data_IF_580008171596
#
_entry.id   IF_580008171596
#
_cell.length_a   1.000
_cell.length_b   1.000
_cell.length_c   1.000
_cell.angle_alpha   90.00
_cell.angle_beta   90.00
_cell.angle_gamma   90.00
#
_symmetry.space_group_name_H-M   'P 1'
#
loop_
_entity.id
_entity.type
_entity.pdbx_description
1 polymer ?
#
# COMPACT_ATOMS: atom_id res chain seq x y z
N UNK A 1 26.14 27.73 -63.18
CA UNK A 1 24.92 27.68 -61.86
C UNK A 1 24.82 26.44 -61.06
N UNK A 2 25.45 26.29 -59.91
CA UNK A 2 25.50 25.65 -58.93
C UNK A 2 24.12 24.94 -58.60
N UNK A 3 23.58 23.55 -58.76
CA UNK A 3 22.50 22.64 -58.11
C UNK A 3 22.99 22.66 -56.37
N UNK A 4 21.87 23.51 -55.68
CA UNK A 4 21.87 23.14 -54.51
C UNK A 4 21.39 22.14 -54.08
N UNK A 5 21.34 21.12 -53.65
CA UNK A 5 21.27 19.56 -52.84
C UNK A 5 20.50 19.88 -51.52
N UNK A 6 19.30 20.06 -51.71
CA UNK A 6 18.55 20.32 -49.84
C UNK A 6 18.61 19.52 -49.28
N UNK A 7 18.96 18.68 -48.76
CA UNK A 7 19.23 17.39 -47.65
C UNK A 7 18.41 17.93 -46.40
N UNK A 8 17.24 17.77 -47.11
CA UNK A 8 15.91 17.45 -45.61
C UNK A 8 16.13 16.36 -44.71
N UNK A 9 16.73 16.79 -43.27
CA UNK A 9 16.66 15.93 -41.93
C UNK A 9 15.26 15.92 -41.75
N UNK A 10 14.85 14.73 -41.52
CA UNK A 10 13.68 14.27 -40.99
C UNK A 10 13.72 13.85 -39.45
N UNK A 11 13.85 14.54 -38.89
CA UNK A 11 14.03 14.47 -37.20
C UNK A 11 12.43 13.60 -37.14
N UNK A 12 12.75 12.60 -37.09
CA UNK A 12 11.44 11.88 -36.55
C UNK A 12 11.59 12.14 -34.99
N UNK A 13 11.20 12.89 -34.27
CA UNK A 13 10.59 12.77 -33.06
C UNK A 13 10.32 11.53 -32.95
N UNK A 14 11.11 10.58 -32.49
CA UNK A 14 10.55 9.29 -31.64
C UNK A 14 9.64 9.53 -30.41
N UNK A 15 8.45 9.98 -29.99
CA UNK A 15 7.95 9.92 -29.21
C UNK A 15 8.34 8.77 -28.02
N UNK A 16 8.88 8.71 -26.84
CA UNK A 16 8.81 7.34 -26.32
C UNK A 16 7.26 6.50 -26.56
N UNK A 17 6.82 5.48 -26.99
CA UNK A 17 5.74 5.05 -26.32
C UNK A 17 6.26 4.73 -24.68
N UNK A 18 4.58 4.71 -24.47
CA UNK A 18 4.29 4.43 -23.17
C UNK A 18 4.60 2.67 -22.65
N UNK A 19 5.63 2.50 -22.02
CA UNK A 19 5.62 0.94 -21.97
C UNK A 19 4.72 0.16 -21.65
N UNK A 20 3.88 -0.98 -22.22
CA UNK A 20 2.98 -1.43 -22.51
C UNK A 20 2.41 -1.98 -21.32
N UNK A 21 3.63 -2.21 -19.93
CA UNK A 21 3.10 -2.93 -18.39
C UNK A 21 1.97 -1.69 -17.98
N UNK A 22 1.94 -0.36 -18.27
CA UNK A 22 1.33 0.57 -18.25
C UNK A 22 -0.72 0.72 -17.66
N UNK A 23 -0.56 -0.60 -18.95
CA UNK A 23 -2.05 -0.74 -19.37
C UNK A 23 -2.26 -2.51 -18.89
N UNK A 24 -1.09 -3.01 -18.43
CA UNK A 24 -1.50 -4.19 -18.32
C UNK A 24 -2.14 -4.35 -16.98
N UNK A 25 -2.94 -5.89 -16.73
CA UNK A 25 -3.51 -6.36 -15.51
C UNK A 25 -2.37 -6.74 -14.56
N UNK A 26 -2.23 -7.00 -13.15
CA UNK A 26 -1.52 -7.45 -12.60
C UNK A 26 -0.92 -8.89 -13.08
N UNK A 27 -1.82 -9.69 -12.88
CA UNK A 27 -2.12 -11.02 -13.88
C UNK A 27 -0.99 -11.00 -15.46
N UNK A 28 -1.12 -10.15 -16.26
CA UNK A 28 -0.73 -9.54 -17.24
C UNK A 28 0.46 -9.85 -17.16
N UNK A 29 1.27 -8.48 -16.10
CA UNK A 29 2.77 -8.03 -15.58
C UNK A 29 3.50 -9.56 -15.22
N UNK A 30 3.01 -10.48 -14.35
CA UNK A 30 3.07 -11.35 -13.79
C UNK A 30 3.62 -12.26 -14.87
N UNK A 31 3.10 -12.23 -15.80
CA UNK A 31 2.84 -13.60 -17.08
C UNK A 31 3.79 -13.19 -17.94
N UNK A 32 4.17 -12.28 -18.58
CA UNK A 32 5.06 -11.51 -18.70
C UNK A 32 6.66 -11.09 -18.43
N UNK A 33 7.06 -11.21 -17.24
CA UNK A 33 7.66 -11.00 -16.87
C UNK A 33 8.20 -12.96 -16.76
N UNK A 34 7.23 -13.56 -17.18
CA UNK A 34 7.67 -15.12 -17.10
C UNK A 34 7.69 -16.08 -16.00
N UNK A 35 6.65 -15.06 -14.80
CA UNK A 35 6.37 -16.33 -13.90
C UNK A 35 4.94 -17.00 -13.72
N UNK A 36 4.99 -17.72 -13.22
CA UNK A 36 3.63 -18.53 -13.20
C UNK A 36 2.44 -17.37 -12.12
N UNK A 37 2.17 -16.92 -12.89
CA UNK A 37 0.65 -16.02 -12.70
C UNK A 37 -0.86 -16.79 -12.30
N UNK A 38 -1.31 -16.81 -10.94
CA UNK A 38 -2.84 -16.84 -10.68
C UNK A 38 -3.63 -15.35 -10.61
N UNK A 39 -4.58 -15.62 -10.88
CA UNK A 39 -5.85 -14.01 -10.34
C UNK A 39 -6.77 -15.35 -9.22
N UNK A 40 -7.48 -15.12 -8.26
CA UNK A 40 -8.20 -15.22 -7.11
C UNK A 40 -9.16 -14.32 -6.76
N UNK A 41 -10.20 -14.40 -6.59
CA UNK A 41 -11.74 -13.61 -6.01
C UNK A 41 -11.85 -14.41 -4.93
N UNK A 42 -12.05 -13.75 -3.73
CA UNK A 42 -12.83 -14.01 -2.50
C UNK A 42 -13.90 -13.02 -2.14
N UNK A 43 -14.65 -13.49 -1.31
CA UNK A 43 -16.08 -12.82 -0.89
C UNK A 43 -15.85 -12.73 0.43
N UNK A 44 -15.75 -11.46 1.12
CA UNK A 44 -15.56 -10.84 2.28
C UNK A 44 -17.23 -11.19 3.08
N UNK A 45 -17.23 -11.60 4.18
CA UNK A 45 -18.23 -11.64 4.94
C UNK A 45 -19.42 -10.62 4.73
N UNK A 46 -18.87 -9.34 4.62
CA UNK A 46 -19.78 -8.36 4.72
C UNK A 46 -19.71 -8.00 3.03
N UNK A 47 -19.62 -8.84 2.20
CA UNK A 47 -19.87 -9.08 0.55
C UNK A 47 -19.14 -8.41 -0.22
N UNK A 48 -18.02 -7.72 -0.19
CA UNK A 48 -17.30 -7.49 -1.30
C UNK A 48 -16.23 -8.51 -1.73
N UNK A 49 -15.93 -8.32 -3.12
CA UNK A 49 -15.25 -9.40 -3.66
C UNK A 49 -14.01 -8.76 -4.21
N UNK A 50 -12.95 -9.77 -3.49
CA UNK A 50 -11.61 -8.98 -3.52
C UNK A 50 -10.79 -10.18 -4.17
N UNK A 51 -10.23 -9.40 -5.37
CA UNK A 51 -9.51 -9.68 -6.16
C UNK A 51 -7.64 -10.10 -5.88
N UNK A 52 -7.59 -11.07 -5.76
CA UNK A 52 -5.49 -11.80 -5.08
C UNK A 52 -4.73 -11.54 -6.21
N UNK A 53 -3.75 -11.47 -6.81
CA UNK A 53 -2.67 -12.32 -7.32
C UNK A 53 -1.59 -13.08 -6.52
N UNK A 54 -1.70 -14.13 -7.31
CA UNK A 54 -0.54 -14.78 -6.52
C UNK A 54 0.70 -15.68 -7.23
N UNK A 55 1.71 -15.53 -7.35
CA UNK A 55 3.27 -15.83 -8.00
C UNK A 55 3.62 -17.46 -6.91
N UNK A 56 3.12 -18.57 -8.08
CA UNK A 56 2.95 -19.68 -7.06
C UNK A 56 4.54 -20.43 -6.89
N UNK A 57 5.43 -20.12 -7.91
CA UNK A 57 6.81 -20.12 -7.77
C UNK A 57 7.82 -19.38 -8.58
N UNK A 58 8.78 -19.16 -8.51
CA UNK A 58 10.25 -18.19 -9.46
C UNK A 58 10.12 -18.82 -11.01
N UNK A 59 10.64 -17.90 -11.70
CA UNK A 59 10.77 -18.68 -13.28
C UNK A 59 12.04 -19.55 -13.50
N UNK A 60 12.65 -20.27 -12.51
CA UNK A 60 13.24 -21.47 -12.35
C UNK A 60 12.68 -22.81 -11.45
N UNK A 61 12.11 -22.05 -10.49
CA UNK A 61 11.45 -23.31 -9.30
C UNK A 61 10.45 -24.51 -9.83
N UNK A 62 10.59 -25.45 -8.97
CA UNK A 62 9.64 -26.76 -9.37
C UNK A 62 8.48 -26.72 -9.17
N UNK A 63 7.61 -27.24 -10.16
CA UNK A 63 6.30 -26.93 -10.03
C UNK A 63 5.40 -27.39 -8.92
N UNK A 64 5.92 -28.69 -8.38
CA UNK A 64 5.61 -29.54 -6.99
C UNK A 64 5.89 -29.31 -5.69
N UNK A 65 6.68 -28.44 -5.41
CA UNK A 65 7.23 -28.21 -4.09
C UNK A 65 6.27 -27.26 -2.95
N UNK A 66 5.97 -27.73 -1.73
CA UNK A 66 5.82 -26.96 -1.10
C UNK A 66 6.35 -26.46 -0.63
N UNK A 67 5.82 -24.56 -0.49
CA UNK A 67 6.22 -23.19 -0.33
C UNK A 67 5.65 -22.72 1.05
N UNK A 68 6.77 -22.30 1.78
CA UNK A 68 6.22 -20.91 2.75
C UNK A 68 5.54 -19.55 2.41
N UNK A 69 4.48 -19.64 2.63
CA UNK A 69 3.63 -18.31 1.78
C UNK A 69 4.43 -16.97 2.91
N UNK A 70 4.13 -16.13 1.44
CA UNK A 70 4.32 -14.66 2.27
C UNK A 70 3.24 -13.87 1.32
N UNK A 71 2.48 -13.38 2.36
CA UNK A 71 1.50 -12.07 1.69
C UNK A 71 1.75 -10.55 1.78
N UNK A 72 1.85 -10.20 0.67
CA UNK A 72 2.43 -8.64 0.07
C UNK A 72 1.35 -7.66 0.10
N UNK A 73 0.57 -6.96 1.56
CA UNK A 73 -0.23 -5.70 1.09
C UNK A 73 0.27 -4.12 0.94
N UNK A 74 -0.38 -3.73 0.19
CA UNK A 74 -0.16 -2.54 -0.22
C UNK A 74 -0.57 -1.05 0.48
N UNK A 75 -0.14 -0.04 0.18
CA UNK A 75 -0.22 0.98 1.03
C UNK A 75 -1.80 1.87 0.95
N UNK A 76 -2.16 3.28 1.11
CA UNK A 76 -3.16 4.07 1.02
C UNK A 76 -3.23 4.52 -0.77
N UNK A 77 -4.32 4.26 -1.37
CA UNK A 77 -4.47 4.56 -2.73
C UNK A 77 -3.47 3.84 -3.78
N UNK A 78 -3.68 2.53 -3.28
CA UNK A 78 -2.31 1.54 -4.23
C UNK A 78 -2.84 0.44 -4.37
N UNK A 79 -2.21 -0.50 -4.97
CA UNK A 79 -2.69 -1.85 -5.49
C UNK A 79 -2.03 -2.99 -5.43
N UNK A 80 -1.98 -4.40 -5.96
CA UNK A 80 -0.77 -5.31 -5.77
C UNK A 80 0.43 -5.16 -6.93
N UNK A 81 -0.18 -4.44 -7.64
CA UNK A 81 0.85 -3.87 -8.72
C UNK A 81 2.27 -3.52 -8.05
N UNK A 82 2.09 -2.73 -6.74
CA UNK A 82 3.11 -2.28 -6.06
C UNK A 82 4.60 -3.09 -5.70
N UNK A 83 3.70 -4.61 -5.96
CA UNK A 83 5.39 -5.72 -6.11
C UNK A 83 5.86 -6.24 -7.03
N UNK A 84 5.57 -5.69 -8.58
CA UNK A 84 5.77 -6.05 -9.15
C UNK A 84 6.24 -5.27 -10.39
N UNK A 85 6.03 -3.71 -10.55
CA UNK A 85 5.86 -2.78 -11.16
C UNK A 85 7.82 -2.57 -11.75
N UNK A 86 8.76 -3.16 -10.90
CA UNK A 86 10.19 -2.63 -11.59
C UNK A 86 11.07 -3.95 -12.37
N UNK A 87 9.91 -5.06 -12.40
CA UNK A 87 10.70 -6.29 -13.17
C UNK A 87 11.50 -7.23 -12.32
N UNK A 88 11.91 -7.94 -12.75
CA UNK A 88 12.09 -9.20 -11.95
C UNK A 88 12.97 -9.10 -11.18
N UNK A 89 14.13 -8.35 -10.95
CA UNK A 89 15.18 -8.01 -10.15
C UNK A 89 15.59 -7.01 -9.01
N UNK A 90 14.16 -5.96 -9.63
CA UNK A 90 13.75 -5.30 -8.97
C UNK A 90 12.72 -4.95 -8.21
N UNK A 91 11.88 -5.73 -8.38
CA UNK A 91 10.64 -6.15 -7.78
C UNK A 91 10.33 -7.24 -6.33
N UNK A 92 10.09 -6.46 -5.07
CA UNK A 92 9.68 -7.30 -4.39
C UNK A 92 8.84 -9.43 -4.78
N UNK A 93 7.81 -9.17 -5.17
CA UNK A 93 7.17 -9.82 -5.45
C UNK A 93 8.08 -11.05 -6.23
N UNK A 94 8.97 -10.61 -7.64
CA UNK A 94 8.89 -11.80 -8.26
C UNK A 94 10.99 -12.35 -7.39
N UNK A 95 11.55 -11.31 -6.59
CA UNK A 95 12.40 -12.09 -5.78
C UNK A 95 11.92 -12.72 -5.08
N UNK A 96 11.26 -12.51 -4.33
CA UNK A 96 10.91 -13.54 -2.86
C UNK A 96 9.71 -14.97 -3.86
N UNK A 97 9.13 -14.77 -5.04
CA UNK A 97 8.94 -16.09 -5.72
C UNK A 97 10.34 -16.77 -6.04
N UNK A 98 11.73 -16.02 -6.72
CA UNK A 98 12.83 -16.58 -7.18
C UNK A 98 13.18 -17.15 -5.62
N UNK A 99 13.36 -16.50 -4.46
CA UNK A 99 13.54 -17.32 -3.53
C UNK A 99 13.25 -18.06 -2.78
N UNK A 100 11.99 -18.88 -3.25
CA UNK A 100 11.47 -20.13 -3.30
C UNK A 100 10.29 -19.82 -2.74
N UNK A 101 9.50 -18.39 -2.45
CA UNK A 101 8.55 -18.72 -1.63
C UNK A 101 7.40 -18.61 -2.56
N UNK A 102 5.60 -19.31 -1.94
CA UNK A 102 4.68 -18.89 -2.39
C UNK A 102 4.06 -17.90 -2.28
N UNK A 103 4.02 -16.56 -3.04
CA UNK A 103 3.95 -15.12 -3.19
C UNK A 103 2.23 -14.87 -3.46
N UNK A 104 1.68 -14.15 -2.42
CA UNK A 104 0.26 -13.37 -2.36
C UNK A 104 0.13 -12.13 -2.10
N UNK A 105 -0.19 -11.77 -3.26
CA UNK A 105 -0.82 -10.27 -3.41
C UNK A 105 -1.90 -9.49 -3.31
N UNK A 106 -2.42 -8.60 -1.73
CA UNK A 106 -3.51 -8.56 -1.47
C UNK A 106 -4.07 -7.29 -2.21
N UNK A 107 -5.19 -7.17 -2.12
CA UNK A 107 -6.11 -5.72 -3.06
C UNK A 107 -7.71 -5.65 -1.90
N UNK A 108 -7.20 -4.56 -1.32
CA UNK A 108 -8.15 -3.89 -0.71
C UNK A 108 -9.91 -3.75 -1.32
N UNK A 109 -10.90 -3.62 -0.33
CA UNK A 109 -12.26 -3.56 -0.89
C UNK A 109 -11.98 -1.43 -1.60
N UNK A 110 -12.52 -1.52 -2.88
CA UNK A 110 -12.94 -0.30 -3.52
C UNK A 110 -11.43 0.35 -4.66
N UNK A 111 -9.90 -0.77 -4.13
CA UNK A 111 -9.44 -0.60 -5.53
C UNK A 111 -9.60 -1.16 -6.48
N UNK A 112 -9.26 -0.84 -7.70
CA UNK A 112 -9.27 -1.39 -8.96
C UNK A 112 -9.27 -2.32 -9.15
N UNK A 113 -8.97 -3.38 -8.52
CA UNK A 113 -8.92 -5.03 -8.23
C UNK A 113 -10.05 -5.40 -7.39
N UNK A 114 -10.52 -4.78 -6.36
CA UNK A 114 -11.43 -5.00 -5.51
C UNK A 114 -12.77 -4.35 -5.10
N UNK A 115 -13.27 -4.11 -6.81
CA UNK A 115 -14.38 -2.56 -6.87
C UNK A 115 -15.53 -3.55 -7.23
N UNK A 116 -15.76 -4.67 -6.31
CA UNK A 116 -16.42 -5.17 -6.84
C UNK A 116 -17.64 -5.79 -5.02
N UNK A 117 -18.87 -5.80 -5.04
CA UNK A 117 -20.01 -6.20 -4.26
C UNK A 117 -20.93 -7.22 -4.73
N UNK A 118 -21.56 -8.15 -3.80
CA UNK A 118 -22.76 -8.74 -3.60
C UNK A 118 -23.91 -8.50 -4.15
N UNK A 119 -23.90 -7.14 -3.54
CA UNK A 119 -25.61 -6.21 -3.46
C UNK A 119 -25.48 -4.76 -3.91
N UNK A 120 -24.19 -3.90 -3.54
CA UNK A 120 -24.43 -2.45 -4.00
C UNK A 120 -23.41 -2.25 -5.08
N UNK A 121 -23.65 -1.64 -5.73
CA UNK A 121 -23.05 -1.09 -7.38
C UNK A 121 -22.14 -0.03 -7.19
N UNK A 122 -20.88 -0.30 -6.76
CA UNK A 122 -19.67 1.01 -6.73
C UNK A 122 -19.90 2.27 -7.43
N UNK A 123 -20.75 2.64 -9.09
CA UNK A 123 -20.86 3.60 -9.67
C UNK A 123 -22.11 4.41 -9.21
N UNK A 124 -23.29 3.33 -8.25
CA UNK A 124 -24.65 4.18 -7.84
C UNK A 124 -25.24 3.57 -5.93
N UNK A 125 -24.72 3.40 -5.48
CA UNK A 125 -24.63 2.78 -3.87
C UNK A 125 -23.54 3.45 -3.13
N UNK A 126 -23.89 4.10 -2.56
CA UNK A 126 -23.45 4.91 -1.30
C UNK A 126 -22.32 4.17 -0.21
N UNK A 127 -23.59 3.27 -0.19
CA UNK A 127 -23.06 2.55 0.86
C UNK A 127 -21.81 1.07 0.66
N UNK A 128 -21.28 1.09 -0.70
CA UNK A 128 -20.02 0.55 -1.36
C UNK A 128 -19.07 1.31 -0.91
N UNK A 129 -19.06 2.07 -0.27
CA UNK A 129 -17.59 3.38 0.00
C UNK A 129 -17.83 3.55 2.20
N UNK A 130 -18.85 3.25 2.25
CA UNK A 130 -18.53 3.35 3.51
C UNK A 130 -17.51 2.56 4.65
N UNK A 131 -16.77 2.78 4.64
CA UNK A 131 -15.56 1.77 4.86
C UNK A 131 -14.19 2.52 5.26
N UNK A 132 -13.29 2.49 5.63
CA UNK A 132 -12.24 2.52 6.22
C UNK A 132 -10.96 1.62 6.40
N UNK A 133 -10.13 2.03 6.48
CA UNK A 133 -8.84 1.00 7.10
C UNK A 133 -9.33 0.08 8.06
N UNK A 134 -10.27 0.39 9.08
CA UNK A 134 -10.95 -0.74 9.96
C UNK A 134 -11.34 -1.96 9.25
N UNK A 135 -12.38 -1.79 8.10
CA UNK A 135 -12.98 -3.12 7.71
C UNK A 135 -11.41 -3.16 6.85
N UNK A 136 -10.48 -2.81 6.31
CA UNK A 136 -9.57 -3.31 5.43
C UNK A 136 -8.71 -4.17 6.55
N UNK A 137 -8.73 -4.15 7.89
CA UNK A 137 -7.43 -4.88 8.89
C UNK A 137 -8.64 -5.81 9.83
N UNK A 138 -10.04 -5.80 9.65
CA UNK A 138 -10.82 -7.01 10.83
C UNK A 138 -11.48 -7.48 9.67
N UNK A 139 -11.54 -7.08 8.32
CA UNK A 139 -12.33 -8.01 7.36
C UNK A 139 -11.51 -8.54 6.47
N UNK A 140 -10.75 -7.99 5.38
CA UNK A 140 -10.26 -7.97 4.36
C UNK A 140 -9.03 -8.46 4.50
N UNK A 141 -8.52 -7.91 5.38
CA UNK A 141 -6.96 -9.08 5.91
C UNK A 141 -7.41 -9.93 5.96
N UNK A 142 -8.25 -10.69 7.30
CA UNK A 142 -8.32 -12.09 7.27
C UNK A 142 -8.80 -13.02 6.66
N UNK A 143 -10.02 -12.38 5.96
CA UNK A 143 -10.57 -12.85 4.49
C UNK A 143 -9.08 -13.39 3.60
N UNK A 144 -8.52 -12.55 3.15
CA UNK A 144 -7.13 -12.89 2.02
C UNK A 144 -6.36 -13.89 2.69
N UNK A 145 -5.83 -13.51 3.74
CA UNK A 145 -4.75 -14.43 4.27
C UNK A 145 -5.24 -15.67 4.43
N UNK A 146 -6.65 -15.94 5.05
CA UNK A 146 -7.48 -17.63 5.20
C UNK A 146 -7.27 -17.82 4.02
N UNK A 147 -8.16 -17.55 2.77
CA UNK A 147 -7.84 -17.66 1.72
C UNK A 147 -5.82 -18.50 1.04
N UNK A 148 -5.82 -17.65 1.15
CA UNK A 148 -4.24 -17.71 1.10
C UNK A 148 -3.90 -18.95 1.22
N UNK A 149 -4.04 -19.61 2.62
CA UNK A 149 -3.36 -20.14 3.90
C UNK A 149 -4.70 -21.72 3.06
N UNK A 150 -5.75 -21.15 2.43
CA UNK A 150 -6.80 -22.75 2.44
C UNK A 150 -6.21 -23.09 1.08
N UNK A 151 -5.48 -22.48 0.20
CA UNK A 151 -5.54 -22.85 -1.05
C UNK A 151 -3.99 -22.75 -1.50
N UNK A 152 -2.97 -22.99 -0.60
CA UNK A 152 -1.50 -22.82 -0.07
C UNK A 152 -1.56 -24.24 0.69
N UNK A 153 -2.46 -25.06 1.28
CA UNK A 153 -2.25 -25.95 2.13
C UNK A 153 -1.29 -25.27 3.55
N UNK A 154 -0.81 -24.37 4.00
CA UNK A 154 -0.46 -24.12 4.83
C UNK A 154 -1.11 -23.32 5.74
N UNK A 155 -0.34 -23.65 7.35
CA UNK A 155 -0.95 -23.43 8.78
C UNK A 155 -0.87 -22.16 9.27
N UNK A 156 0.63 -21.03 8.09
CA UNK A 156 1.09 -19.97 8.57
C UNK A 156 1.38 -18.83 7.83
N UNK A 157 1.48 -17.58 7.17
CA UNK A 157 2.61 -17.16 6.20
C UNK A 157 3.31 -15.79 6.62
N UNK A 158 4.31 -15.64 6.11
CA UNK A 158 4.65 -14.22 6.88
C UNK A 158 3.62 -13.08 6.14
N UNK A 159 4.11 -11.92 6.46
CA UNK A 159 3.28 -10.71 6.12
C UNK A 159 3.99 -9.68 5.79
N UNK A 160 3.93 -8.67 4.62
CA UNK A 160 5.07 -7.34 4.49
C UNK A 160 3.97 -6.64 4.19
N UNK A 161 3.42 -5.41 5.00
CA UNK A 161 2.66 -4.70 4.91
C UNK A 161 3.77 -3.38 3.85
N UNK A 162 3.24 -2.38 3.23
CA UNK A 162 4.29 -1.17 2.80
C UNK A 162 2.86 -0.09 3.52
N UNK A 163 3.22 1.01 4.39
CA UNK A 163 2.35 2.22 4.27
C UNK A 163 1.22 1.79 5.39
N UNK A 164 -0.10 2.12 4.18
CA UNK A 164 -1.57 1.47 5.05
C UNK A 164 -1.75 -0.21 5.28
N UNK A 165 -1.01 -0.90 4.07
CA UNK A 165 -0.66 -2.14 4.74
C UNK A 165 -0.20 -3.01 5.97
N UNK A 166 0.58 -1.77 6.33
CA UNK A 166 1.62 -2.31 7.73
C UNK A 166 0.41 -1.49 8.64
N UNK A 167 -0.63 -0.21 8.70
CA UNK A 167 -1.15 -0.46 9.49
C UNK A 167 -2.42 -1.38 9.63
N UNK A 168 -3.11 -2.23 8.69
CA UNK A 168 -3.82 -3.26 8.55
C UNK A 168 -2.99 -3.92 9.41
N UNK A 169 -2.19 -4.44 9.24
CA UNK A 169 -1.18 -5.74 10.02
C UNK A 169 -1.44 -5.00 11.78
N UNK A 170 -0.64 -3.98 12.17
CA UNK A 170 -1.23 -3.85 13.13
C UNK A 170 -2.55 -3.64 14.01
N UNK A 171 -3.66 -3.15 13.28
CA UNK A 171 -4.44 -2.99 13.88
C UNK A 171 -5.07 -4.74 13.90
N UNK A 172 -5.09 -5.21 12.73
CA UNK A 172 -5.72 -6.63 12.51
C UNK A 172 -5.06 -7.53 13.58
N UNK A 173 -3.71 -7.62 13.59
CA UNK A 173 -3.22 -8.77 14.84
C UNK A 173 -2.77 -8.13 15.69
N UNK A 174 -3.47 -6.78 16.29
CA UNK A 174 -3.64 -6.52 17.52
C UNK A 174 -5.13 -6.90 18.18
N UNK A 175 -5.84 -7.17 17.25
CA UNK A 175 -7.35 -7.07 17.43
C UNK A 175 -8.01 -8.41 17.12
N UNK A 176 -7.57 -9.40 16.60
CA UNK A 176 -7.57 -10.48 16.06
C UNK A 176 -6.55 -11.83 16.54
N UNK A 177 -6.53 -12.13 17.75
CA UNK A 177 -5.58 -13.62 18.35
C UNK A 177 -5.98 -14.42 17.44
N UNK A 178 -6.54 -14.98 16.34
CA UNK A 178 -6.52 -16.14 15.55
C UNK A 178 -5.80 -15.55 13.95
N UNK A 179 -6.39 -14.46 13.85
CA UNK A 179 -5.40 -13.98 12.79
C UNK A 179 -3.82 -14.07 12.84
N UNK A 180 -3.54 -13.29 13.88
CA UNK A 180 -2.27 -13.39 14.84
C UNK A 180 -1.47 -14.41 14.76
N UNK A 181 -2.05 -15.71 15.43
CA UNK A 181 -1.65 -16.99 15.13
C UNK A 181 -1.02 -17.75 13.88
N UNK A 182 -1.47 -17.00 12.89
CA UNK A 182 -1.34 -17.43 11.85
C UNK A 182 0.35 -16.17 10.99
N UNK A 183 0.46 -15.82 11.41
CA UNK A 183 1.69 -15.13 11.08
C UNK A 183 3.13 -15.03 11.72
N UNK A 184 4.09 -15.50 10.94
CA UNK A 184 5.22 -15.98 11.58
C UNK A 184 6.13 -14.71 11.47
N UNK A 185 6.19 -13.97 10.98
CA UNK A 185 7.01 -12.38 11.38
C UNK A 185 6.03 -11.38 10.13
N UNK A 186 6.40 -10.38 10.88
CA UNK A 186 5.62 -9.32 10.30
C UNK A 186 6.62 -8.17 9.94
N UNK A 187 6.81 -7.89 8.52
CA UNK A 187 7.92 -7.04 7.94
C UNK A 187 7.26 -5.56 7.78
N UNK A 188 7.53 -4.67 8.38
CA UNK A 188 6.40 -3.52 7.68
C UNK A 188 7.62 -2.11 6.91
N UNK A 189 7.38 -1.98 5.94
CA UNK A 189 7.94 -1.07 4.99
C UNK A 189 7.26 0.53 5.63
N UNK A 190 7.63 1.40 5.80
CA UNK A 190 7.32 2.35 6.12
C UNK A 190 6.18 2.39 7.18
N UNK A 191 6.71 2.38 8.33
CA UNK A 191 5.41 1.10 9.36
C UNK A 191 4.59 2.72 9.67
N UNK A 192 3.50 2.30 9.46
CA UNK A 192 2.19 3.47 9.68
C UNK A 192 1.64 2.95 11.26
N UNK A 193 1.38 3.69 12.71
CA UNK A 193 0.41 3.60 13.43
C UNK A 193 0.32 4.54 13.72
N UNK A 194 0.48 5.60 14.15
CA UNK A 194 0.00 7.54 14.30
C UNK A 194 0.81 8.40 12.72
N UNK A 195 0.09 9.29 13.07
CA UNK A 195 0.39 10.36 11.66
C UNK A 195 0.31 11.65 12.21
N UNK A 196 0.55 11.88 12.98
CA UNK A 196 0.48 13.12 13.85
C UNK A 196 1.20 14.33 13.25
N UNK A 197 2.75 13.76 13.12
CA UNK A 197 3.86 14.44 12.51
C UNK A 197 4.47 14.41 11.21
N UNK A 198 2.83 14.12 10.11
CA UNK A 198 3.29 13.64 8.98
C UNK A 198 3.53 15.49 8.34
N UNK A 199 4.00 15.43 6.85
CA UNK A 199 4.61 16.31 6.27
C UNK A 199 3.06 15.91 4.97
N UNK A 200 3.76 16.95 3.52
CA UNK A 200 3.04 17.29 2.82
C UNK A 200 1.47 17.73 2.18
N UNK A 201 0.92 17.21 1.19
CA UNK A 201 -0.44 17.34 1.32
C UNK A 201 -1.47 17.19 1.95
N UNK A 202 -1.34 16.10 2.58
CA UNK A 202 -2.29 14.75 3.49
C UNK A 202 -1.98 15.65 4.71
N UNK A 203 -0.96 15.81 5.44
CA UNK A 203 -0.63 16.98 6.34
C UNK A 203 -2.00 18.25 6.24
N UNK A 204 -1.69 19.14 5.00
CA UNK A 204 -2.89 19.97 5.07
C UNK A 204 -4.18 19.56 4.98
N UNK A 205 -4.66 18.29 4.24
CA UNK A 205 -6.29 17.67 3.47
C UNK A 205 -6.26 17.74 5.61
N UNK A 206 -5.57 17.05 6.47
CA UNK A 206 -6.31 16.59 7.68
C UNK A 206 -6.51 17.97 8.88
N UNK A 207 -5.88 19.44 8.23
CA UNK A 207 -6.18 20.24 8.73
C UNK A 207 -7.78 20.94 8.24
N UNK A 208 -8.48 20.78 7.32
CA UNK A 208 -8.94 21.26 6.54
C UNK A 208 -10.34 20.24 6.23
N UNK A 209 -10.28 18.91 6.36
CA UNK A 209 -11.13 17.83 6.01
C UNK A 209 -12.60 18.49 6.24
N UNK A 210 -12.67 18.38 7.31
CA UNK A 210 -14.25 18.96 7.47
C UNK A 210 -14.80 20.08 6.04
N UNK A 211 -14.17 20.93 5.97
CA UNK A 211 -14.02 21.58 4.61
C UNK A 211 -14.31 20.96 3.24
N UNK A 212 -13.26 20.27 3.06
CA UNK A 212 -13.28 19.29 1.56
C UNK A 212 -13.55 18.02 1.68
N UNK A 213 -14.72 17.92 2.72
CA UNK A 213 -15.36 16.01 2.50
C UNK A 213 -16.54 15.88 1.37
N UNK A 214 -16.73 17.25 1.58
CA UNK A 214 -18.33 17.67 0.73
C UNK A 214 -17.41 17.38 -1.29
N UNK A 215 -16.43 17.95 -0.58
CA UNK A 215 -15.28 18.08 -2.37
C UNK A 215 -14.68 16.78 -2.84
N UNK A 216 -14.21 16.16 -1.88
CA UNK A 216 -13.80 14.28 -2.09
C UNK A 216 -14.74 13.52 -2.51
N UNK A 217 -16.25 13.59 -2.70
CA UNK A 217 -16.91 12.49 -3.71
C UNK A 217 -16.98 13.52 -4.98
N UNK A 218 -16.74 13.81 -6.03
CA UNK A 218 -17.10 14.35 -7.33
C UNK A 218 -18.46 13.95 -7.86
N UNK A 219 -18.36 12.35 -7.74
CA UNK A 219 -19.68 11.54 -8.32
C UNK A 219 -20.48 11.32 -7.15
N UNK A 220 -20.42 11.85 -5.51
CA UNK A 220 -21.09 12.09 -4.52
C UNK A 220 -21.65 10.01 -3.90
N UNK A 221 -21.08 9.28 -4.63
CA UNK A 221 -21.51 8.04 -4.21
C UNK A 221 -19.98 7.79 -2.92
N UNK A 222 -19.12 8.57 -2.61
CA UNK A 222 -18.23 8.00 -1.62
C UNK A 222 -17.03 7.53 -1.69
N UNK A 223 -16.75 7.28 -3.49
CA UNK A 223 -15.40 7.22 -3.69
C UNK A 223 -14.30 8.75 -3.97
N UNK A 224 -13.41 8.05 -3.10
CA UNK A 224 -12.23 9.28 -3.43
C UNK A 224 -11.56 9.66 -4.86
N UNK A 225 -12.01 10.41 -5.08
CA UNK A 225 -11.36 10.94 -7.12
C UNK A 225 -10.86 12.38 -6.74
N UNK A 226 -9.67 12.40 -6.47
CA UNK A 226 -8.62 13.27 -6.35
C UNK A 226 -8.78 14.42 -7.14
N UNK A 227 -9.62 15.82 -7.10
CA UNK A 227 -9.90 16.98 -7.77
C UNK A 227 -8.49 17.88 -8.95
N UNK A 228 -8.21 17.35 -9.77
CA UNK A 228 -7.13 17.73 -10.72
C UNK A 228 -6.79 19.10 -10.25
N UNK A 229 -7.86 20.41 -10.25
CA UNK A 229 -7.48 21.45 -9.23
C UNK A 229 -6.59 21.84 -8.08
N UNK A 230 -7.32 20.78 -6.88
CA UNK A 230 -6.64 20.63 -6.29
C UNK A 230 -5.09 19.73 -6.13
N UNK A 231 -5.05 18.93 -7.19
CA UNK A 231 -3.97 18.28 -7.12
C UNK A 231 -2.57 19.21 -7.73
N UNK A 232 -3.05 20.49 -8.87
CA UNK A 232 -2.37 21.23 -9.50
C UNK A 232 -1.56 22.18 -8.43
N UNK A 233 -2.57 22.86 -7.74
CA UNK A 233 -2.03 23.70 -6.70
C UNK A 233 -1.28 23.07 -5.84
N UNK A 234 -1.57 21.79 -5.21
CA UNK A 234 -0.80 21.14 -4.21
C UNK A 234 0.12 21.05 -5.04
N UNK A 235 0.76 20.33 -6.01
CA UNK A 235 2.00 20.75 -6.81
C UNK A 235 3.14 22.04 -6.83
N UNK A 236 1.76 23.02 -7.07
CA UNK A 236 3.05 23.95 -6.75
C UNK A 236 3.43 24.27 -5.60
N UNK A 237 3.04 24.22 -4.47
CA UNK A 237 3.10 24.58 -2.98
C UNK A 237 4.14 23.28 -2.25
N UNK A 238 3.41 21.99 -2.52
CA UNK A 238 4.80 20.88 -1.83
C UNK A 238 5.35 19.89 -2.94
N UNK A 239 5.57 20.53 -3.80
CA UNK A 239 6.62 19.60 -4.76
C UNK A 239 7.45 20.24 -5.27
N UNK A 240 8.55 19.87 -5.07
CA UNK A 240 9.87 20.71 -5.84
C UNK A 240 11.04 20.26 -6.46
N UNK A 241 9.92 18.62 -6.88
CA UNK A 241 10.37 17.92 -8.38
C UNK A 241 10.33 19.01 -9.53
N UNK A 242 11.67 18.43 -10.58
CA UNK A 242 11.84 18.86 -11.72
C UNK A 242 10.73 17.68 -12.93
N UNK A 243 10.22 16.71 -12.20
CA UNK A 243 9.42 15.61 -13.09
C UNK A 243 7.86 16.02 -13.09
N UNK A 244 7.06 16.69 -14.10
CA UNK A 244 6.04 17.08 -14.14
C UNK A 244 4.68 16.26 -13.65
N UNK A 245 5.28 14.96 -13.88
CA UNK A 245 4.17 13.93 -13.74
C UNK A 245 4.45 13.63 -12.47
N UNK A 246 5.40 13.40 -11.44
CA UNK A 246 5.82 13.82 -10.13
C UNK A 246 4.69 14.56 -9.03
N UNK A 247 4.72 15.87 -9.60
CA UNK A 247 4.13 17.04 -8.99
C UNK A 247 2.59 16.83 -9.50
N UNK A 248 2.42 16.30 -10.11
CA UNK A 248 0.63 16.02 -10.99
C UNK A 248 0.48 14.86 -9.89
N UNK A 249 0.75 14.00 -9.55
CA UNK A 249 0.08 12.55 -8.75
C UNK A 249 -0.07 12.70 -7.57
N UNK A 250 -0.89 12.65 -6.79
CA UNK A 250 -1.87 12.74 -5.80
C UNK A 250 -1.26 11.58 -4.70
N UNK A 251 -0.41 10.83 -4.98
CA UNK A 251 0.50 10.19 -4.59
C UNK A 251 1.53 10.03 -4.09
N UNK A 252 2.50 10.76 -4.93
CA UNK A 252 3.74 11.42 -4.43
C UNK A 252 3.56 12.62 -3.99
N UNK A 253 1.99 13.31 -3.67
CA UNK A 253 2.28 14.90 -3.30
C UNK A 253 2.08 14.22 -1.53
N UNK A 254 1.31 13.42 -1.14
CA UNK A 254 1.17 12.43 0.22
C UNK A 254 2.20 11.83 0.59
N UNK A 255 3.09 11.12 0.32
CA UNK A 255 4.12 10.46 0.73
C UNK A 255 5.62 11.25 0.32
N UNK A 256 5.39 12.07 -0.24
CA UNK A 256 6.94 12.42 -0.94
C UNK A 256 7.57 11.79 -2.13
N UNK A 257 8.59 12.21 -2.52
CA UNK A 257 9.46 11.89 -3.69
C UNK A 257 10.63 12.24 -3.61
N UNK A 258 11.40 10.76 -4.03
CA UNK A 258 13.16 10.80 -3.99
C UNK A 258 13.52 10.79 -5.60
N UNK A 259 13.33 11.84 -6.52
CA UNK A 259 14.30 11.77 -8.01
C UNK A 259 15.27 10.91 -7.74
N UNK A 260 16.26 10.70 -7.31
CA UNK A 260 17.55 10.25 -6.49
C UNK A 260 17.29 8.63 -7.08
N UNK A 261 16.65 8.26 -6.43
CA UNK A 261 16.22 6.51 -6.48
C UNK A 261 14.76 6.12 -6.51
N UNK A 262 14.19 7.56 -7.86
CA UNK A 262 13.29 6.68 -8.75
C UNK A 262 13.59 6.31 -10.32
N UNK A 263 13.03 5.27 -10.77
CA UNK A 263 13.63 5.13 -12.08
C UNK A 263 12.43 6.24 -12.89
N UNK A 264 12.94 6.77 -13.96
CA UNK A 264 12.34 7.84 -14.63
C UNK A 264 12.00 6.77 -15.49
N UNK A 265 11.93 6.27 -16.07
CA UNK A 265 11.43 5.59 -17.38
C UNK A 265 10.44 4.63 -16.98
N UNK A 266 10.21 4.55 -15.47
CA UNK A 266 9.05 3.69 -15.18
C UNK A 266 7.90 4.47 -14.71
N UNK A 267 8.07 5.85 -14.77
CA UNK A 267 6.94 6.86 -14.33
C UNK A 267 5.57 6.38 -15.36
N UNK A 268 5.38 6.61 -16.54
CA UNK A 268 4.47 5.89 -17.02
C UNK A 268 3.85 4.42 -16.35
N UNK A 269 4.60 3.63 -15.85
CA UNK A 269 4.05 2.54 -15.18
C UNK A 269 3.35 2.46 -14.09
N UNK A 270 4.11 3.38 -13.36
CA UNK A 270 3.84 3.88 -11.66
C UNK A 270 2.67 4.64 -11.69
N UNK A 271 2.05 5.30 -12.82
CA UNK A 271 0.44 6.21 -12.92
C UNK A 271 0.02 5.64 -13.72
N UNK A 272 0.36 4.90 -14.45
CA UNK A 272 -0.41 3.69 -15.09
C UNK A 272 -1.81 2.81 -14.17
N UNK A 273 -0.95 2.89 -12.60
CA UNK A 273 -1.67 2.18 -11.33
C UNK A 273 -1.62 2.47 -10.37
N UNK A 274 -1.84 3.75 -10.33
CA UNK A 274 -1.59 4.69 -9.35
C UNK A 274 -2.13 6.07 -9.55
N UNK A 275 -2.82 6.72 -8.51
CA UNK A 275 -3.74 6.09 -7.47
C UNK A 275 -4.68 4.78 -7.84
N UNK A 276 -4.82 3.60 -7.16
CA UNK A 276 -5.99 2.90 -7.21
C UNK A 276 -7.35 2.61 -6.67
N UNK A 277 -7.71 3.67 -6.37
CA UNK A 277 -9.15 4.53 -5.55
C UNK A 277 -8.95 3.56 -4.27
N UNK A 278 -9.62 4.41 -3.03
CA UNK A 278 -10.54 4.25 -2.07
C UNK A 278 -11.79 4.79 -1.59
N UNK A 279 -12.07 4.64 -0.70
CA UNK A 279 -13.22 5.73 -0.15
C UNK A 279 -13.00 6.75 1.05
N UNK A 280 -13.78 8.15 0.41
CA UNK A 280 -13.63 9.07 1.30
C UNK A 280 -13.52 8.95 2.61
N UNK A 281 -14.44 7.63 3.30
CA UNK A 281 -14.43 7.61 4.84
C UNK A 281 -13.00 7.29 4.98
N UNK A 282 -12.11 6.49 4.10
CA UNK A 282 -10.84 6.33 4.73
C UNK A 282 -9.38 7.36 4.87
N UNK A 283 -9.88 8.32 3.44
CA UNK A 283 -9.74 9.45 3.44
C UNK A 283 -9.45 10.13 4.78
N UNK A 284 -10.92 10.29 5.28
CA UNK A 284 -11.60 11.26 6.73
C UNK A 284 -10.84 10.62 7.69
N UNK A 285 -10.43 9.45 8.01
CA UNK A 285 -9.85 8.28 8.87
C UNK A 285 -8.74 9.02 9.18
N UNK A 286 -8.09 8.63 8.10
CA UNK A 286 -6.05 9.59 8.07
C UNK A 286 -6.34 10.53 8.84
N UNK A 287 -7.42 11.61 8.17
CA UNK A 287 -7.34 13.39 8.94
C UNK A 287 -7.63 13.20 10.33
N UNK A 288 -8.33 12.49 10.59
CA UNK A 288 -9.01 12.39 12.26
C UNK A 288 -7.72 11.68 13.16
N UNK A 289 -6.63 10.60 12.82
CA UNK A 289 -5.33 10.08 13.04
C UNK A 289 -4.51 11.44 13.44
N UNK A 290 -4.25 12.24 12.23
CA UNK A 290 -3.35 13.54 12.24
C UNK A 290 -4.10 14.45 13.16
N UNK A 291 -5.05 14.53 13.43
CA UNK A 291 -5.72 15.54 14.31
C UNK A 291 -5.60 15.18 15.70
N UNK A 292 -6.49 13.29 16.27
CA UNK A 292 -5.83 12.78 17.48
C UNK A 292 -4.84 12.62 18.23
N UNK A 293 -3.66 12.45 16.84
CA UNK A 293 -1.94 11.66 17.30
C UNK A 293 -2.72 10.24 17.68
N UNK A 294 -3.56 9.45 17.50
CA UNK A 294 -4.08 8.20 17.69
C UNK A 294 -4.28 7.29 17.08
N UNK A 295 -3.75 5.90 17.57
CA UNK A 295 -4.18 5.04 16.78
C UNK A 295 -4.84 4.18 16.56
N UNK A 296 -6.73 4.74 16.17
CA UNK A 296 -7.53 4.36 17.08
C UNK A 296 -8.82 3.77 15.52
N UNK A 297 -9.96 3.38 15.61
CA UNK A 297 -11.12 3.51 15.03
C UNK A 297 -11.76 4.85 14.45
N UNK A 298 -12.41 4.63 13.42
CA UNK A 298 -13.13 5.31 12.66
C UNK A 298 -14.17 6.53 13.97
N UNK A 299 -13.68 7.85 13.71
CA UNK A 299 -14.47 8.92 14.42
C UNK A 299 -16.24 8.87 13.63
N UNK A 300 -16.98 8.87 14.12
CA UNK A 300 -18.40 9.08 13.67
C UNK A 300 -18.80 10.33 13.79
N UNK A 301 -18.19 11.13 14.06
CA UNK A 301 -18.49 12.04 14.53
C UNK A 301 -19.47 12.87 15.43
N UNK A 302 -20.18 11.89 16.47
CA UNK A 302 -20.94 12.13 17.66
C UNK A 302 -20.77 11.32 18.36
N UNK A 303 -20.75 11.66 19.69
CA UNK A 303 -20.92 10.41 20.84
C UNK A 303 -22.23 9.16 20.49
N UNK A 304 -23.08 9.94 20.17
CA UNK A 304 -24.11 8.93 19.64
C UNK A 304 -24.19 8.23 18.95
N UNK A 305 -23.60 8.47 17.63
CA UNK A 305 -22.77 7.72 16.10
C UNK A 305 -21.87 6.50 16.70
N UNK A 306 -20.72 7.01 17.37
CA UNK A 306 -20.06 6.62 18.35
C UNK A 306 -20.74 5.12 18.70
N UNK A 307 -21.38 5.12 19.50
CA UNK A 307 -22.57 4.09 20.17
C UNK A 307 -23.13 3.60 19.58
N UNK A 308 -23.45 3.72 18.44
CA UNK A 308 -24.47 3.17 17.35
C UNK A 308 -23.39 1.74 16.49
N UNK A 309 -22.36 2.26 16.60
CA UNK A 309 -20.93 1.57 15.82
C UNK A 309 -19.98 0.69 16.75
N UNK A 310 -19.99 0.96 17.78
CA UNK A 310 -19.05 0.40 18.72
C UNK A 310 -19.55 -0.22 20.01
N UNK A 311 -20.53 -0.55 20.09
CA UNK A 311 -21.17 -1.10 20.89
C UNK A 311 -21.80 -0.06 21.83
N UNK A 312 -22.20 0.46 22.08
CA UNK A 312 -22.50 1.64 23.05
C UNK A 312 -20.80 2.60 23.57
N UNK A 313 -19.96 2.44 23.56
CA UNK A 313 -18.74 3.42 23.45
C UNK A 313 -19.13 4.29 22.65
N UNK A 314 -19.04 5.77 23.91
CA UNK A 314 -18.77 6.94 23.02
C UNK A 314 -17.59 7.60 22.61
N UNK A 315 -16.75 6.67 22.27
CA UNK A 315 -15.64 7.38 21.77
C UNK A 315 -14.90 6.38 20.80
N UNK A 316 -14.32 6.75 19.86
CA UNK A 316 -13.61 5.24 19.15
C UNK A 316 -12.54 4.72 19.94
N UNK A 317 -13.05 3.27 19.88
CA UNK A 317 -12.03 2.21 21.01
C UNK A 317 -10.20 2.42 20.13
N UNK A 318 -9.36 2.45 21.13
CA UNK A 318 -7.80 2.68 20.74
C UNK A 318 -7.26 0.79 20.06
N UNK A 319 -6.19 0.98 18.85
CA UNK A 319 -5.60 -0.24 18.55
C UNK A 319 -4.73 -0.84 19.88
N UNK A 320 -4.52 -1.27 20.46
CA UNK A 320 -3.55 -1.70 21.82
C UNK A 320 -2.36 -2.66 20.81
N UNK A 321 -1.66 -1.33 20.86
CA UNK A 321 -0.07 -2.20 20.38
C UNK A 321 0.82 -2.03 21.82
N UNK A 322 0.35 -2.01 22.71
CA UNK A 322 0.95 -2.64 24.13
C UNK A 322 1.03 -4.19 24.22
N UNK A 323 0.52 -4.82 23.72
CA UNK A 323 0.27 -6.46 24.14
C UNK A 323 0.19 -6.91 22.60
N UNK A 324 1.60 -6.69 21.62
CA UNK A 324 1.15 -6.55 20.07
C UNK A 324 1.55 -8.20 19.93
N UNK A 325 1.14 -9.10 19.50
CA UNK A 325 1.56 -10.94 19.33
C UNK A 325 2.67 -11.24 18.31
N UNK A 326 2.65 -10.07 17.36
CA UNK A 326 3.59 -10.86 16.05
C UNK A 326 5.14 -10.56 16.22
N UNK A 327 6.22 -11.33 16.14
CA UNK A 327 7.31 -10.87 15.73
C UNK A 327 7.54 -9.94 14.70
N UNK A 328 7.65 -8.78 14.61
CA UNK A 328 7.83 -7.53 14.19
C UNK A 328 9.12 -6.85 13.48
N UNK A 329 9.51 -6.93 12.27
CA UNK A 329 11.28 -6.31 11.70
C UNK A 329 10.27 -4.48 10.96
N UNK A 330 11.31 -3.91 11.29
CA UNK A 330 10.51 -2.30 10.51
C UNK A 330 11.53 -1.82 9.72
N UNK A 331 11.07 -1.19 9.20
CA UNK A 331 12.14 -0.81 7.56
C UNK A 331 11.59 0.80 7.48
N UNK A 332 12.39 1.79 7.74
CA UNK A 332 12.55 3.09 8.46
C UNK A 332 12.92 3.91 7.57
N UNK A 333 12.56 5.42 6.80
CA UNK A 333 13.19 5.97 6.27
C UNK A 333 13.08 7.49 7.08
N UNK A 334 14.34 8.14 6.75
CA UNK A 334 14.37 9.06 7.52
C UNK A 334 14.03 10.38 6.94
N UNK A 335 13.68 10.21 5.54
CA UNK A 335 12.99 11.42 4.64
C UNK A 335 11.68 11.04 5.15
N UNK A 336 11.42 9.85 4.97
CA UNK A 336 9.63 9.78 4.91
C UNK A 336 8.64 10.80 5.14
N UNK A 337 7.64 11.33 4.16
CA UNK A 337 7.08 12.18 5.22
C UNK A 337 5.41 11.39 5.97
N UNK A 338 5.57 10.75 5.61
CA UNK A 338 4.32 9.63 5.77
C UNK A 338 4.27 8.84 7.50
N UNK A 339 4.63 8.10 7.09
CA UNK A 339 5.70 7.05 7.99
C UNK A 339 7.02 7.93 8.63
N UNK A 340 6.63 9.28 9.30
CA UNK A 340 7.93 10.08 9.68
C UNK A 340 8.71 9.64 11.02
N UNK A 341 10.18 10.03 10.96
CA UNK A 341 10.80 9.51 12.35
C UNK A 341 10.30 9.71 13.85
N UNK A 342 8.99 10.71 13.75
CA UNK A 342 8.62 10.54 15.23
C UNK A 342 7.48 9.96 15.55
N UNK A 343 6.25 9.50 14.56
CA UNK A 343 5.27 9.09 14.79
C UNK A 343 5.73 7.59 14.95
N UNK A 344 6.91 6.79 14.02
CA UNK A 344 7.79 5.48 14.12
C UNK A 344 8.85 4.98 15.32
N UNK A 345 9.23 6.66 15.64
CA UNK A 345 9.69 6.22 17.43
C UNK A 345 8.82 5.60 18.01
N UNK A 346 7.72 6.37 18.26
CA UNK A 346 6.70 6.24 19.39
C UNK A 346 5.79 4.72 18.91
N UNK A 347 6.00 4.11 17.91
CA UNK A 347 5.91 2.58 17.47
C UNK A 347 6.85 2.11 17.69
N UNK A 348 8.35 2.28 17.49
CA UNK A 348 9.34 1.49 18.03
C UNK A 348 9.30 1.38 19.62
N UNK A 349 9.30 2.68 20.27
CA UNK A 349 9.08 2.48 21.83
C UNK A 349 7.20 1.39 22.05
N UNK A 350 6.36 1.35 21.65
CA UNK A 350 5.50 0.86 22.42
C UNK A 350 6.30 -0.71 21.95
N UNK A 351 6.34 -1.27 20.77
CA UNK A 351 6.78 -2.50 20.41
C UNK A 351 7.94 -3.10 21.13
N UNK A 352 8.99 -2.47 21.11
CA UNK A 352 10.10 -2.61 22.19
C UNK A 352 10.12 -2.76 23.73
N UNK A 353 9.50 -1.87 23.91
CA UNK A 353 9.01 -2.08 25.80
C UNK A 353 8.23 -2.34 26.07
N UNK A 354 6.77 -2.72 25.45
CA UNK A 354 5.42 -3.47 26.25
C UNK A 354 5.14 -4.35 25.74
N UNK A 355 5.40 -4.65 24.55
CA UNK A 355 5.07 -5.89 23.55
C UNK A 355 5.98 -6.64 23.14
N UNK A 356 7.28 -6.35 23.87
CA UNK A 356 8.58 -7.17 23.20
C UNK A 356 8.62 -7.87 21.93
N UNK A 357 7.64 -7.23 20.81
CA UNK A 357 7.24 -8.44 19.72
C UNK A 357 8.14 -7.61 18.33
N UNK A 358 9.50 -6.59 19.21
CA UNK A 358 10.09 -5.74 18.06
C UNK A 358 11.44 -6.95 17.85
N UNK A 359 11.89 -7.52 16.74
CA UNK A 359 12.95 -8.01 16.36
C UNK A 359 13.92 -7.42 15.43
N UNK A 360 13.76 -6.82 15.07
CA UNK A 360 15.02 -5.85 14.14
C UNK A 360 13.97 -4.45 13.26
N UNK A 361 15.14 -3.44 13.58
CA UNK A 361 14.94 -2.05 12.76
C UNK A 361 16.05 -1.94 11.55
N UNK A 362 15.81 -1.97 10.86
CA UNK A 362 16.35 -1.56 9.55
C UNK A 362 16.07 -0.29 8.63
N UNK A 363 16.92 0.98 9.64
CA UNK A 363 16.90 2.51 9.01
C UNK A 363 17.77 2.64 7.66
N UNK A 364 16.81 2.89 6.75
CA UNK A 364 17.44 3.77 5.54
C UNK A 364 17.52 5.07 5.51
N UNK A 365 18.76 5.96 6.04
CA UNK A 365 18.29 7.51 6.14
C UNK A 365 17.66 8.31 4.93
N UNK A 366 18.06 7.85 3.74
CA UNK A 366 17.81 8.65 2.73
C UNK A 366 16.59 8.06 2.08
N UNK A 367 15.85 7.59 2.53
CA UNK A 367 14.60 6.61 2.22
C UNK A 367 13.42 7.51 2.27
N UNK A 368 12.85 8.29 1.27
CA UNK A 368 11.25 8.62 0.87
C UNK A 368 10.10 7.47 1.05
N UNK A 369 9.30 7.79 1.25
CA UNK A 369 7.92 6.35 1.61
C UNK A 369 7.67 5.73 0.84
N UNK A 370 7.72 5.87 -1.00
CA UNK A 370 7.87 5.18 -1.92
C UNK A 370 9.11 4.40 -2.35
N UNK A 371 9.95 4.65 -2.28
CA UNK A 371 11.41 4.38 -1.79
C UNK A 371 11.10 2.56 -1.83
N UNK A 372 10.53 2.31 -0.59
CA UNK A 372 10.52 0.70 -0.09
C UNK A 372 9.59 0.00 -1.40
N UNK A 373 9.24 0.14 -2.20
CA UNK A 373 8.60 -0.32 -3.23
C UNK A 373 9.40 0.20 -4.56
N UNK A 374 9.20 1.03 -4.89
CA UNK A 374 9.87 1.83 -6.40
C UNK A 374 11.59 1.87 -6.07
N UNK A 375 12.05 2.41 -4.90
CA UNK A 375 13.64 2.83 -5.08
C UNK A 375 14.23 1.82 -5.84
N UNK A 376 15.62 1.87 -6.84
CA UNK A 376 16.54 1.35 -7.43
C UNK A 376 16.98 0.16 -7.12
N UNK A 377 17.54 1.45 -5.68
CA UNK A 377 18.17 -0.26 -4.49
C UNK A 377 17.55 -0.87 -3.40
N UNK A 378 16.17 -0.44 -3.82
CA UNK A 378 15.31 -1.29 -2.34
C UNK A 378 15.58 -2.97 -2.58
N UNK A 379 15.90 -3.49 -4.02
CA UNK A 379 16.40 -4.52 -3.96
C UNK A 379 17.60 -5.04 -2.76
N UNK A 380 18.39 -4.15 -2.59
CA UNK A 380 19.47 -4.43 -1.61
C UNK A 380 19.35 -4.02 -0.68
N UNK A 381 18.83 -2.56 -0.07
CA UNK A 381 18.63 -2.51 1.21
C UNK A 381 17.49 -2.89 1.96
N UNK A 382 16.20 -3.28 1.14
CA UNK A 382 15.04 -4.01 1.78
C UNK A 382 15.14 -5.49 1.83
N UNK A 383 14.80 -5.62 0.39
CA UNK A 383 14.19 -6.86 0.23
C UNK A 383 15.00 -8.19 0.05
N UNK A 384 16.38 -7.82 0.09
CA UNK A 384 17.79 -9.24 0.36
C UNK A 384 16.85 -9.30 1.95
N UNK A 385 17.69 -8.29 2.73
CA UNK A 385 17.44 -8.16 4.00
C UNK A 385 15.79 -9.08 4.79
N UNK A 386 15.18 -8.36 3.88
CA UNK A 386 13.90 -9.40 4.41
C UNK A 386 13.97 -10.68 4.22
N UNK A 387 14.78 -11.14 2.99
CA UNK A 387 15.07 -12.63 3.42
C UNK A 387 16.12 -12.82 4.15
N UNK A 388 16.85 -12.61 4.27
CA UNK A 388 17.75 -12.72 5.15
C UNK A 388 17.61 -13.02 6.72
N UNK A 389 16.36 -11.74 7.21
CA UNK A 389 15.64 -12.16 8.40
C UNK A 389 14.89 -13.47 8.50
N UNK A 390 14.04 -13.80 7.26
CA UNK A 390 13.36 -15.01 7.29
C UNK A 390 14.46 -16.18 7.49
N UNK A 391 15.36 -16.33 7.14
CA UNK A 391 16.61 -17.38 6.94
C UNK A 391 17.58 -17.18 8.38
N UNK A 392 17.29 -16.51 8.68
CA UNK A 392 18.10 -16.91 10.28
C UNK A 392 19.56 -16.23 9.92
N UNK A 393 19.80 -15.45 8.89
CA UNK A 393 21.12 -15.44 8.09
C UNK A 393 21.82 -13.72 9.08
N UNK A 394 21.51 -13.29 9.85
CA UNK A 394 22.12 -12.30 10.33
C UNK A 394 23.58 -11.99 10.67
#
# INVERSE_FOLDING_TARGET
MARIILIACLFHFIFASTPPEAKYTPLQMITSAGYPGESHSVTTRDGYVLGLQRISYGRTGKTNATRPVIFLQHGLLCASTNWITNGPSDSLGFILADAGFDVWLGNVRGNTYSREHVKYNPDKDKEFWDFSFDEHALIDLPTMIDYALSVSGQNSTYYVGHSQGTMMGFAGFSSNATLASKIRGFFALAPVSTVKDIEGMFAYIAKIYKVLVPFFSVTGVGEFVPNKSIIDKAGELFCFSKIEEVCGNVLFLICGFDEKNLNDSLIPVYLGHTPAGTSVQNVVHWAQMVKSGAFQMYDYGSASANKEHYNGNSTPPLYNLSQFPVPTYLFTGNKDWLADPTDVKGLINKLNTTSNSLKGVTNIPYYEHLDFIWGIDAAEKVYKVIISYINGSN
#
